data_IF_913270854370
#
_entry.id   IF_913270854370
#
_cell.length_a   1.000
_cell.length_b   1.000
_cell.length_c   1.000
_cell.angle_alpha   90.00
_cell.angle_beta   90.00
_cell.angle_gamma   90.00
#
_symmetry.space_group_name_H-M   'P 1'
#
loop_
_entity.id
_entity.type
_entity.pdbx_description
1 polymer ?
#
# COMPACT_ATOMS: atom_id res chain seq x y z
N UNK A 1 53.10 41.03 -39.91
CA UNK A 1 52.49 40.52 -39.11
C UNK A 1 51.09 40.62 -38.79
N UNK A 2 50.04 40.49 -40.13
CA UNK A 2 48.50 40.66 -39.96
C UNK A 2 47.77 39.19 -40.11
N UNK A 3 48.84 37.82 -40.95
CA UNK A 3 48.23 36.84 -40.82
C UNK A 3 47.82 35.90 -39.34
N UNK A 4 49.02 36.14 -38.73
CA UNK A 4 49.15 35.15 -37.83
C UNK A 4 47.86 35.63 -36.36
N UNK A 5 48.16 37.05 -36.50
CA UNK A 5 46.97 37.49 -35.95
C UNK A 5 45.15 37.02 -35.85
N UNK A 6 45.41 37.20 -37.25
CA UNK A 6 43.92 37.05 -37.60
C UNK A 6 43.38 35.68 -37.49
N UNK A 7 44.96 34.46 -37.45
CA UNK A 7 44.36 32.89 -37.11
C UNK A 7 44.19 32.90 -35.59
N UNK A 8 45.15 33.68 -34.71
CA UNK A 8 44.58 33.11 -33.57
C UNK A 8 43.44 34.16 -32.67
N UNK A 9 42.82 35.34 -33.59
CA UNK A 9 41.46 35.73 -32.98
C UNK A 9 40.06 34.50 -33.55
N UNK A 10 40.47 34.27 -34.75
CA UNK A 10 39.60 33.17 -35.14
C UNK A 10 39.70 31.72 -34.24
N UNK A 11 40.58 31.06 -33.52
CA UNK A 11 40.28 30.05 -33.12
C UNK A 11 40.13 30.45 -31.46
N UNK A 12 40.32 31.96 -30.99
CA UNK A 12 39.93 32.27 -29.65
C UNK A 12 38.38 32.14 -29.74
N UNK A 13 37.46 32.91 -31.41
CA UNK A 13 36.41 32.80 -31.19
C UNK A 13 35.77 31.68 -31.42
N UNK A 14 36.03 30.46 -32.39
CA UNK A 14 35.42 29.07 -32.42
C UNK A 14 35.59 28.65 -30.73
N UNK A 15 36.31 29.00 -29.75
CA UNK A 15 36.25 28.30 -28.68
C UNK A 15 35.09 29.12 -27.50
N UNK A 16 35.24 30.53 -27.85
CA UNK A 16 34.03 31.41 -27.31
C UNK A 16 32.56 30.78 -27.80
N UNK A 17 32.38 30.44 -29.14
CA UNK A 17 31.33 29.88 -29.60
C UNK A 17 30.47 28.51 -29.19
N UNK A 18 31.43 27.74 -29.10
CA UNK A 18 31.87 26.42 -28.42
C UNK A 18 31.13 26.36 -27.12
N UNK A 19 31.86 27.74 -25.72
CA UNK A 19 32.11 27.62 -24.58
C UNK A 19 29.80 27.83 -24.35
N UNK A 20 29.73 29.17 -25.55
CA UNK A 20 28.45 29.42 -25.48
C UNK A 20 27.53 28.48 -25.63
N UNK A 21 27.77 27.44 -26.51
CA UNK A 21 26.57 26.07 -27.24
C UNK A 21 26.88 25.79 -25.75
N UNK A 22 27.91 25.12 -25.15
CA UNK A 22 27.39 24.57 -24.20
C UNK A 22 27.05 25.02 -22.98
N UNK A 23 27.41 26.20 -22.43
CA UNK A 23 26.44 26.39 -21.84
C UNK A 23 24.89 26.55 -22.06
N UNK A 24 24.25 26.92 -22.84
CA UNK A 24 22.82 26.53 -23.65
C UNK A 24 22.86 25.34 -23.45
N UNK A 25 23.29 24.47 -23.57
CA UNK A 25 23.08 22.52 -23.35
C UNK A 25 22.86 22.47 -22.25
N UNK A 26 23.80 23.20 -21.42
CA UNK A 26 23.89 22.96 -19.68
C UNK A 26 22.15 23.52 -19.04
N UNK A 27 21.88 24.40 -19.45
CA UNK A 27 20.92 25.06 -18.89
C UNK A 27 19.84 24.59 -19.55
N UNK A 28 19.46 23.77 -20.52
CA UNK A 28 18.49 22.92 -21.21
C UNK A 28 18.67 21.99 -20.29
N UNK A 29 19.57 20.46 -20.32
CA UNK A 29 19.69 20.06 -19.27
C UNK A 29 19.26 19.91 -18.42
N UNK A 30 19.47 21.25 -17.37
CA UNK A 30 18.91 21.61 -15.54
C UNK A 30 17.42 21.41 -15.81
N UNK A 31 16.97 22.47 -16.85
CA UNK A 31 15.43 22.50 -16.92
C UNK A 31 14.82 20.84 -17.13
N UNK A 32 15.26 19.96 -18.22
CA UNK A 32 14.92 18.97 -18.65
C UNK A 32 14.90 17.62 -17.35
N UNK A 33 16.49 17.98 -16.61
CA UNK A 33 16.42 17.13 -15.33
C UNK A 33 15.42 17.67 -14.39
N UNK A 34 15.12 18.55 -14.10
CA UNK A 34 14.25 19.60 -13.14
C UNK A 34 12.86 18.88 -13.65
N UNK A 35 12.34 18.90 -14.76
CA UNK A 35 10.97 18.05 -15.07
C UNK A 35 10.65 16.91 -14.79
N UNK A 36 12.10 16.32 -15.31
CA UNK A 36 11.93 14.11 -15.08
C UNK A 36 11.59 14.40 -13.76
N UNK A 37 12.36 14.97 -12.58
CA UNK A 37 12.83 15.02 -11.46
C UNK A 37 11.24 15.39 -10.67
N UNK A 38 10.54 15.62 -11.27
CA UNK A 38 8.89 16.44 -10.97
C UNK A 38 7.57 15.45 -11.26
N UNK A 39 8.16 14.96 -12.49
CA UNK A 39 7.52 13.79 -12.76
C UNK A 39 7.22 12.77 -12.34
N UNK A 40 8.46 12.07 -11.90
CA UNK A 40 8.75 11.34 -10.75
C UNK A 40 8.29 11.20 -9.54
N UNK A 41 8.68 12.57 -9.24
CA UNK A 41 8.12 13.00 -7.76
C UNK A 41 6.52 12.03 -8.27
N UNK A 42 5.84 12.94 -8.98
CA UNK A 42 4.22 12.85 -9.21
C UNK A 42 3.58 11.55 -9.07
N UNK A 43 4.36 10.26 -9.65
CA UNK A 43 4.31 9.21 -10.12
C UNK A 43 4.44 8.46 -8.60
N UNK A 44 5.84 8.59 -7.96
CA UNK A 44 5.86 7.95 -6.62
C UNK A 44 4.63 8.40 -5.53
N UNK A 45 4.31 9.18 -5.58
CA UNK A 45 2.97 9.72 -5.23
C UNK A 45 1.86 9.21 -5.39
N UNK A 46 1.33 9.08 -6.83
CA UNK A 46 0.33 8.47 -7.04
C UNK A 46 0.50 6.79 -6.88
N UNK A 47 1.43 6.21 -6.76
CA UNK A 47 1.76 4.60 -6.62
C UNK A 47 1.12 4.51 -4.83
N UNK A 48 2.26 5.44 -3.80
CA UNK A 48 1.48 5.83 -2.75
C UNK A 48 -0.28 5.77 -2.52
N UNK A 49 -0.55 6.71 -3.25
CA UNK A 49 -1.67 6.96 -2.85
C UNK A 49 -2.95 5.60 -3.82
N UNK A 50 -2.30 5.28 -4.23
CA UNK A 50 -2.62 3.51 -5.49
C UNK A 50 -3.13 2.36 -3.87
N UNK A 51 -1.73 2.51 -3.80
CA UNK A 51 -1.58 1.23 -2.69
C UNK A 51 -1.90 1.74 -1.41
N UNK A 52 -2.92 3.01 -0.62
CA UNK A 52 -3.52 3.69 0.25
C UNK A 52 -5.03 3.00 0.03
N UNK A 53 -5.54 3.91 -0.88
CA UNK A 53 -7.23 3.36 -1.40
C UNK A 53 -7.11 1.97 -1.55
N UNK A 54 -5.78 0.74 -2.38
CA UNK A 54 -6.06 -0.46 -2.07
C UNK A 54 -6.49 -1.04 -0.64
N UNK A 55 -5.53 -0.83 0.15
CA UNK A 55 -5.74 -0.95 2.13
C UNK A 55 -6.92 -0.54 2.26
N UNK A 56 -7.14 0.81 2.36
CA UNK A 56 -8.75 1.20 2.55
C UNK A 56 -9.61 0.34 2.08
N UNK A 57 -9.87 -0.20 0.87
CA UNK A 57 -10.67 -0.61 0.43
C UNK A 57 -11.17 -2.09 0.64
N UNK A 58 -9.74 -2.93 0.94
CA UNK A 58 -9.58 -4.14 1.57
C UNK A 58 -9.96 -4.03 3.08
N UNK A 59 -9.80 -3.05 3.98
CA UNK A 59 -10.35 -2.69 5.06
C UNK A 59 -11.47 -2.30 5.09
N UNK A 60 -12.53 -1.88 3.90
CA UNK A 60 -13.59 -1.81 3.74
C UNK A 60 -14.31 -2.98 3.36
N UNK A 61 -13.93 -3.90 2.65
CA UNK A 61 -14.81 -5.24 2.38
C UNK A 61 -14.58 -5.98 3.48
N UNK A 62 -13.75 -5.65 4.43
CA UNK A 62 -14.09 -6.74 5.27
C UNK A 62 -15.25 -5.93 6.62
N UNK A 63 -15.37 -4.80 6.66
CA UNK A 63 -16.78 -4.40 6.97
C UNK A 63 -16.78 -3.62 8.73
N UNK A 64 -16.44 -4.38 9.33
CA UNK A 64 -15.64 -4.23 10.57
C UNK A 64 -14.25 -3.81 10.94
N UNK A 65 -13.67 -2.96 11.94
CA UNK A 65 -12.65 -2.51 12.03
C UNK A 65 -11.72 -4.05 12.64
N UNK A 66 -11.38 -4.74 11.67
CA UNK A 66 -10.91 -6.20 11.98
C UNK A 66 -9.62 -6.30 10.72
N UNK A 67 -8.28 -6.05 11.60
CA UNK A 67 -7.40 -6.11 10.56
C UNK A 67 -6.93 -7.52 9.52
N UNK A 68 -6.01 -7.52 8.86
CA UNK A 68 -5.93 -9.06 8.04
C UNK A 68 -5.29 -10.14 9.50
N UNK A 69 -4.35 -9.54 10.19
CA UNK A 69 -3.91 -10.38 11.20
C UNK A 69 -5.05 -10.88 12.10
N UNK A 70 -5.84 -9.93 12.34
CA UNK A 70 -7.20 -10.51 13.11
C UNK A 70 -7.54 -11.16 12.60
N UNK A 71 -8.18 -11.14 11.34
CA UNK A 71 -9.20 -12.07 10.60
C UNK A 71 -8.31 -13.52 10.13
N UNK A 72 -6.73 -13.15 10.52
CA UNK A 72 -6.28 -14.92 10.12
C UNK A 72 -6.85 -15.67 11.55
N UNK A 73 -6.32 -14.74 13.27
CA UNK A 73 -6.90 -15.28 13.85
C UNK A 73 -8.34 -15.93 14.23
N UNK A 74 -8.82 -15.16 13.67
CA UNK A 74 -10.22 -15.65 13.80
C UNK A 74 -10.58 -16.63 12.77
N UNK A 75 -9.66 -16.59 11.52
CA UNK A 75 -10.33 -17.94 10.99
C UNK A 75 -9.00 -19.35 11.72
N UNK A 76 -8.44 -19.17 11.63
CA UNK A 76 -7.57 -20.61 12.33
C UNK A 76 -8.51 -20.63 13.62
N UNK A 77 -9.33 -20.14 14.67
CA UNK A 77 -9.97 -20.81 15.74
C UNK A 77 -11.34 -21.09 14.96
N UNK A 78 -11.86 -20.38 14.30
CA UNK A 78 -13.09 -20.76 13.89
C UNK A 78 -12.89 -22.60 13.03
N UNK A 79 -11.57 -22.59 12.79
CA UNK A 79 -11.62 -23.87 12.01
C UNK A 79 -11.46 -24.79 13.03
N UNK A 80 -10.74 -24.14 13.78
CA UNK A 80 -9.97 -25.98 15.12
C UNK A 80 -11.53 -26.04 16.15
N UNK A 81 -12.16 -24.83 16.50
CA UNK A 81 -13.21 -24.63 16.96
C UNK A 81 -14.17 -25.78 16.19
N UNK A 82 -14.77 -25.58 14.91
CA UNK A 82 -15.82 -26.17 14.55
C UNK A 82 -15.22 -27.58 14.39
N UNK A 83 -14.55 -28.24 14.01
CA UNK A 83 -13.74 -29.41 14.19
C UNK A 83 -13.69 -30.34 15.05
N UNK A 84 -13.18 -29.49 16.20
CA UNK A 84 -13.33 -30.34 17.79
C UNK A 84 -14.36 -30.14 18.73
N UNK A 85 -14.99 -29.36 18.15
CA UNK A 85 -16.52 -28.91 19.14
C UNK A 85 -17.96 -29.53 18.32
N UNK A 86 -17.68 -29.59 16.93
CA UNK A 86 -18.90 -29.50 16.28
C UNK A 86 -18.57 -30.33 15.32
N UNK A 87 -17.66 -31.06 14.87
CA UNK A 87 -17.17 -32.30 13.97
C UNK A 87 -17.30 -31.88 12.83
N UNK A 88 -17.13 -30.63 12.27
CA UNK A 88 -17.11 -29.69 11.19
C UNK A 88 -15.77 -29.94 10.65
N UNK A 89 -15.48 -31.09 9.70
CA UNK A 89 -14.15 -31.29 9.57
C UNK A 89 -14.02 -30.64 8.03
N UNK A 90 -15.32 -30.84 7.25
CA UNK A 90 -14.84 -30.67 5.87
C UNK A 90 -16.01 -29.22 5.50
N UNK A 91 -15.26 -27.97 4.14
CA UNK A 91 -16.31 -27.33 4.04
C UNK A 91 -17.34 -27.21 3.70
N UNK A 92 -17.92 -28.13 3.32
CA UNK A 92 -19.35 -28.96 2.78
C UNK A 92 -20.11 -28.91 4.65
N UNK A 93 -19.56 -29.69 5.02
CA UNK A 93 -20.54 -29.18 6.96
C UNK A 93 -20.36 -28.49 7.18
N UNK A 94 -19.48 -27.33 7.27
CA UNK A 94 -19.39 -25.75 8.13
C UNK A 94 -20.03 -24.90 7.22
N UNK A 95 -20.71 -25.05 5.93
CA UNK A 95 -21.63 -24.87 4.90
C UNK A 95 -22.77 -24.67 5.13
N UNK A 96 -23.25 -26.06 5.42
CA UNK A 96 -24.63 -26.92 6.14
C UNK A 96 -25.17 -26.25 7.02
N UNK A 97 -23.75 -26.21 7.51
CA UNK A 97 -24.24 -25.68 9.36
C UNK A 97 -24.69 -24.21 9.66
N UNK A 98 -23.44 -23.58 8.67
CA UNK A 98 -23.72 -22.26 8.57
C UNK A 98 -24.71 -21.48 7.95
N UNK A 99 -25.60 -22.25 6.95
CA UNK A 99 -26.72 -21.52 6.16
C UNK A 99 -26.70 -21.02 5.08
N UNK A 100 -27.23 -20.18 4.15
CA UNK A 100 -27.07 -19.39 2.87
C UNK A 100 -26.05 -18.15 3.32
N UNK A 101 -26.34 -17.49 4.74
CA UNK A 101 -25.71 -16.18 5.11
C UNK A 101 -24.81 -16.64 6.27
N UNK A 102 -24.59 -17.52 6.48
CA UNK A 102 -23.52 -17.62 7.72
C UNK A 102 -24.34 -17.47 8.87
N UNK A 103 -23.89 -17.31 9.96
CA UNK A 103 -24.94 -16.97 11.65
C UNK A 103 -24.50 -18.01 12.64
N UNK A 104 -22.93 -18.30 12.04
CA UNK A 104 -22.81 -19.16 13.70
C UNK A 104 -22.03 -18.54 14.32
N UNK A 105 -21.60 -17.55 14.33
CA UNK A 105 -20.47 -16.86 15.08
C UNK A 105 -21.07 -15.36 14.91
N UNK A 106 -21.06 -14.55 16.21
CA UNK A 106 -21.28 -13.37 16.42
C UNK A 106 -19.78 -12.70 16.50
N UNK A 107 -20.08 -11.30 16.41
CA UNK A 107 -18.80 -10.54 16.70
C UNK A 107 -19.41 -9.27 17.06
N UNK A 108 -18.44 -9.44 18.72
CA UNK A 108 -18.85 -8.04 19.65
C UNK A 108 -17.66 -7.57 19.16
N UNK A 109 -17.60 -6.27 19.65
CA UNK A 109 -17.05 -4.83 19.54
C UNK A 109 -17.10 -4.30 20.90
N UNK A 110 -16.03 -4.11 21.71
CA UNK A 110 -16.51 -3.46 23.09
C UNK A 110 -15.35 -2.24 22.96
N UNK A 111 -15.94 -0.71 22.82
CA UNK A 111 -15.03 0.53 22.50
C UNK A 111 -14.69 0.75 24.03
N UNK A 112 -13.52 1.39 24.24
CA UNK A 112 -12.91 1.14 25.86
C UNK A 112 -12.36 2.65 25.48
N UNK A 113 -12.19 3.65 26.59
CA UNK A 113 -11.29 4.89 26.28
C UNK A 113 -9.70 5.03 25.66
N UNK A 114 -8.99 3.36 25.91
CA UNK A 114 -7.65 3.37 25.47
C UNK A 114 -7.54 2.48 24.04
N UNK A 115 -8.69 1.75 23.70
CA UNK A 115 -8.98 1.07 22.13
C UNK A 115 -9.84 0.50 22.26
N UNK A 116 -10.10 -0.79 21.43
CA UNK A 116 -11.37 -1.58 21.59
C UNK A 116 -10.74 -3.45 21.40
N UNK A 117 -12.28 -3.74 22.31
CA UNK A 117 -11.64 -5.33 22.36
C UNK A 117 -12.71 -5.62 21.27
N UNK A 118 -12.08 -7.01 20.72
CA UNK A 118 -12.90 -7.97 19.76
C UNK A 118 -12.72 -9.27 20.08
N UNK A 119 -13.96 -9.83 20.20
CA UNK A 119 -14.58 -10.96 20.74
C UNK A 119 -15.38 -11.72 19.28
N UNK A 120 -14.98 -12.75 18.74
CA UNK A 120 -16.23 -13.69 18.49
C UNK A 120 -16.36 -14.64 18.70
N UNK A 121 -18.12 -15.04 18.70
CA UNK A 121 -18.59 -15.76 19.56
C UNK A 121 -19.04 -16.97 18.97
N UNK A 122 -18.91 -18.27 18.87
CA UNK A 122 -19.78 -19.02 18.67
C UNK A 122 -21.29 -19.44 19.12
N UNK A 123 -22.06 -19.57 18.06
CA UNK A 123 -23.57 -20.17 18.49
C UNK A 123 -23.75 -20.98 19.26
N UNK A 124 -22.59 -22.20 19.68
CA UNK A 124 -22.19 -22.85 20.79
C UNK A 124 -22.14 -21.72 22.55
N UNK A 125 -21.62 -20.81 22.25
CA UNK A 125 -21.69 -19.84 23.23
C UNK A 125 -19.84 -19.61 23.83
N UNK A 126 -19.13 -20.75 22.99
CA UNK A 126 -17.31 -20.13 23.13
C UNK A 126 -17.05 -19.04 22.78
N UNK A 127 -16.40 -18.37 23.06
CA UNK A 127 -15.55 -17.04 22.66
C UNK A 127 -14.45 -17.30 22.69
N UNK A 128 -13.57 -16.32 21.69
CA UNK A 128 -11.80 -16.14 21.35
C UNK A 128 -12.01 -14.65 21.27
N UNK A 129 -11.17 -13.72 21.94
CA UNK A 129 -10.59 -12.53 21.75
C UNK A 129 -9.80 -12.89 21.04
N UNK A 130 -10.09 -11.99 19.80
CA UNK A 130 -8.51 -11.81 18.48
C UNK A 130 -8.55 -10.33 18.83
N UNK A 131 -8.64 -9.77 19.15
CA UNK A 131 -7.74 -8.02 19.89
C UNK A 131 -8.09 -7.69 21.37
N UNK A 132 -7.14 -7.61 22.20
CA UNK A 132 -7.13 -7.23 23.49
C UNK A 132 -6.56 -5.50 23.57
N UNK A 133 -6.65 -5.21 24.24
CA UNK A 133 -6.40 -3.66 24.54
C UNK A 133 -5.26 -3.35 24.55
#
# INVERSE_FOLDING_TARGET
MNFFNASISDLCQGIIDKTVDKERRIEYLEEENKKLKDEHYKDSEMQRMEAELKKAKEDLYRGFPISEKEQEKIREWQLKHDAEKHGLKTMEQRLRAGGCCGGRYTYQFVPTSIGTIGEVICSCGEKFTFQDL
#
